data_IF_450320784741
#
_entry.id   IF_450320784741
#
_cell.length_a   1.000
_cell.length_b   1.000
_cell.length_c   1.000
_cell.angle_alpha   90.00
_cell.angle_beta   90.00
_cell.angle_gamma   90.00
#
_symmetry.space_group_name_H-M   'P 1'
#
loop_
_entity.id
_entity.type
_entity.pdbx_description
1 polymer ?
#
# COMPACT_ATOMS: atom_id res chain seq x y z
N UNK A 1 -0.40 -12.94 5.92
CA UNK A 1 0.85 -11.93 6.28
C UNK A 1 0.52 -10.61 6.74
N UNK A 2 0.97 -10.12 7.33
CA UNK A 2 0.42 -9.10 8.57
C UNK A 2 1.69 -7.85 7.86
N UNK A 3 2.70 -8.24 8.47
CA UNK A 3 3.69 -7.23 7.89
C UNK A 3 4.66 -7.71 7.16
N UNK A 4 5.24 -7.20 6.33
CA UNK A 4 6.42 -7.28 5.53
C UNK A 4 7.66 -6.34 6.14
N UNK A 5 8.60 -6.86 7.34
CA UNK A 5 9.54 -6.04 7.51
C UNK A 5 10.98 -6.29 7.41
N UNK A 6 11.98 -5.62 6.63
CA UNK A 6 13.19 -6.34 6.92
C UNK A 6 13.73 -6.23 8.37
N UNK A 7 14.87 -7.52 8.75
CA UNK A 7 15.38 -8.18 10.09
C UNK A 7 15.66 -6.97 10.86
N UNK A 8 16.11 -5.91 10.24
CA UNK A 8 17.13 -4.91 10.76
C UNK A 8 16.28 -3.76 11.21
N UNK A 9 14.99 -3.52 10.20
CA UNK A 9 14.29 -2.41 10.45
C UNK A 9 13.81 -2.09 11.97
N UNK A 10 13.14 -0.76 12.23
CA UNK A 10 12.21 -1.22 13.21
C UNK A 10 10.91 -1.32 13.41
N UNK A 11 10.42 -2.02 14.01
CA UNK A 11 9.69 -3.18 14.37
C UNK A 11 8.18 -2.13 14.71
N UNK A 12 8.25 -1.29 15.02
CA UNK A 12 7.01 -0.63 15.39
C UNK A 12 6.92 0.53 14.08
N UNK A 13 8.05 1.23 13.46
CA UNK A 13 7.73 2.28 12.38
C UNK A 13 7.45 2.00 11.13
N UNK A 14 8.07 0.81 10.93
CA UNK A 14 8.95 0.25 9.19
C UNK A 14 10.22 1.27 9.24
N UNK A 15 10.77 1.70 9.97
CA UNK A 15 11.99 2.88 9.40
C UNK A 15 12.70 1.60 8.88
N UNK A 16 13.61 1.92 7.88
CA UNK A 16 14.61 1.19 7.45
C UNK A 16 15.85 1.91 7.69
N UNK A 17 16.82 1.19 7.82
CA UNK A 17 18.08 1.12 8.55
C UNK A 17 19.38 1.33 6.69
N UNK A 18 19.86 2.85 6.88
CA UNK A 18 20.65 3.26 5.73
C UNK A 18 21.85 2.28 5.44
N UNK A 19 21.60 1.98 4.19
CA UNK A 19 23.18 1.12 4.08
C UNK A 19 23.02 -0.59 4.14
N UNK A 20 21.21 -0.54 4.30
CA UNK A 20 21.50 -2.22 4.48
C UNK A 20 21.69 -2.82 3.11
N UNK A 21 21.56 -4.24 3.50
CA UNK A 21 21.70 -5.15 1.88
C UNK A 21 20.14 -6.04 2.17
N UNK A 22 19.49 -5.46 3.08
CA UNK A 22 17.70 -6.44 3.00
C UNK A 22 17.06 -5.05 2.43
N UNK A 23 17.19 -5.37 0.69
CA UNK A 23 15.98 -5.03 -0.13
C UNK A 23 15.15 -6.38 -0.84
N UNK A 24 14.02 -5.99 -0.66
CA UNK A 24 12.90 -6.75 -1.11
C UNK A 24 12.53 -6.48 -2.09
N UNK A 25 12.00 -7.24 -3.44
CA UNK A 25 11.75 -6.44 -4.76
C UNK A 25 10.47 -7.79 -4.62
N UNK A 26 8.97 -6.99 -4.55
CA UNK A 26 7.85 -7.50 -4.97
C UNK A 26 7.04 -7.26 -6.20
N UNK A 27 6.93 -8.17 -7.34
CA UNK A 27 6.27 -8.10 -9.08
C UNK A 27 5.03 -8.75 -8.78
N UNK A 28 4.32 -8.12 -9.52
CA UNK A 28 2.80 -8.32 -9.55
C UNK A 28 2.31 -7.89 -11.59
N UNK A 29 2.45 -8.94 -11.98
CA UNK A 29 1.92 -8.78 -13.11
C UNK A 29 0.60 -8.39 -13.51
N UNK A 30 -0.47 -8.36 -12.12
CA UNK A 30 -2.10 -7.66 -12.14
C UNK A 30 -2.11 -7.27 -10.90
N UNK A 31 -2.84 -6.95 -10.37
CA UNK A 31 -2.87 -6.24 -8.97
C UNK A 31 -1.43 -6.72 -7.81
N UNK A 32 -1.29 -6.14 -6.64
CA UNK A 32 -1.24 -6.15 -5.62
C UNK A 32 -2.09 -5.61 -4.83
N UNK A 33 -2.77 -6.64 -3.70
CA UNK A 33 -4.08 -6.33 -3.10
C UNK A 33 -3.70 -6.04 -1.40
N UNK A 34 -3.68 -5.54 -0.57
CA UNK A 34 -3.55 -5.23 1.06
C UNK A 34 -4.92 -6.28 1.49
N UNK A 35 -4.88 -7.74 2.05
CA UNK A 35 -6.26 -8.54 2.27
C UNK A 35 -6.48 -7.45 3.31
N UNK A 36 -8.00 -7.72 3.76
CA UNK A 36 -8.63 -7.47 5.20
C UNK A 36 -8.39 -8.75 5.98
N UNK A 37 -7.45 -8.86 6.52
CA UNK A 37 -7.26 -10.32 7.57
C UNK A 37 -7.73 -9.24 9.30
N UNK A 38 -7.71 -9.94 9.78
CA UNK A 38 -8.32 -9.50 11.51
C UNK A 38 -6.72 -8.81 12.39
N UNK A 39 -5.47 -9.45 11.57
CA UNK A 39 -4.31 -9.29 11.54
C UNK A 39 -4.33 -8.33 10.99
N UNK A 40 -4.57 -7.64 9.74
CA UNK A 40 -4.53 -6.55 8.68
C UNK A 40 -5.86 -5.40 9.28
N UNK A 41 -5.63 -5.32 10.37
CA UNK A 41 -6.50 -4.18 11.20
C UNK A 41 -8.16 -4.06 10.42
N UNK A 42 -8.61 -5.52 10.84
CA UNK A 42 -9.95 -5.85 9.65
C UNK A 42 -10.90 -5.76 11.15
N UNK A 43 -12.24 -5.60 10.30
CA UNK A 43 -13.23 -4.86 11.36
C UNK A 43 -13.37 -4.01 12.12
N UNK A 44 -12.72 -2.53 11.33
CA UNK A 44 -12.83 -1.17 12.17
C UNK A 44 -11.35 -1.38 12.61
N UNK A 45 -10.49 -2.12 12.73
CA UNK A 45 -8.82 -2.00 13.45
C UNK A 45 -9.49 -3.00 15.25
N UNK A 46 -10.60 -4.00 15.34
CA UNK A 46 -10.89 -5.01 16.07
C UNK A 46 -9.71 -5.77 17.31
N UNK A 47 -8.94 -5.70 16.38
CA UNK A 47 -7.71 -6.12 17.12
C UNK A 47 -6.38 -5.43 16.89
N UNK A 48 -6.53 -3.74 16.51
CA UNK A 48 -5.71 -2.95 16.80
C UNK A 48 -4.73 -2.77 16.09
N UNK A 49 -4.42 -3.26 14.32
CA UNK A 49 -3.43 -3.17 13.63
C UNK A 49 -3.11 -2.69 12.55
N UNK A 50 -2.16 -2.12 12.85
CA UNK A 50 -1.69 -1.44 11.10
C UNK A 50 -1.03 -2.42 10.05
N UNK A 51 -0.44 -2.05 9.48
CA UNK A 51 0.16 -2.52 8.10
C UNK A 51 1.88 -1.67 7.91
N UNK A 52 2.65 -2.64 8.47
CA UNK A 52 4.29 -2.09 7.48
C UNK A 52 4.74 -2.62 6.54
N UNK A 53 5.04 -2.22 5.90
CA UNK A 53 6.12 -2.56 4.16
C UNK A 53 7.18 -1.89 4.21
N UNK A 54 7.96 -2.90 4.29
CA UNK A 54 9.67 -2.86 3.50
C UNK A 54 9.91 -3.16 2.19
N UNK A 55 9.72 -2.74 1.16
CA UNK A 55 10.28 -3.05 0.22
C UNK A 55 10.12 -2.16 -1.54
N UNK A 56 10.24 -2.58 -2.49
CA UNK A 56 10.12 -1.98 -3.69
C UNK A 56 8.04 -3.25 -3.87
N UNK A 57 7.27 -2.47 -4.70
CA UNK A 57 6.53 -3.07 -5.03
C UNK A 57 5.87 -2.08 -6.52
N UNK A 58 5.95 -3.75 -7.42
CA UNK A 58 5.68 -3.20 -9.01
C UNK A 58 4.39 -4.34 -9.38
N UNK A 59 3.21 -3.19 -9.49
CA UNK A 59 2.03 -3.78 -10.65
C UNK A 59 1.98 -3.21 -11.66
N UNK A 60 2.56 -4.23 -12.83
CA UNK A 60 2.98 -4.01 -13.76
C UNK A 60 1.24 -3.41 -14.64
N UNK A 61 0.35 -4.47 -14.78
CA UNK A 61 -0.79 -3.74 -15.61
C UNK A 61 -1.65 -2.99 -14.64
N UNK A 62 -1.68 -3.01 -13.72
CA UNK A 62 -2.65 -2.73 -12.77
C UNK A 62 -2.27 -1.95 -11.63
N UNK A 63 -3.04 -2.41 -10.47
CA UNK A 63 -2.83 -1.01 -8.99
C UNK A 63 -2.21 -1.72 -7.98
N UNK A 64 -1.98 -1.05 -6.77
CA UNK A 64 -1.41 -1.29 -5.46
C UNK A 64 -2.62 -0.93 -4.87
N UNK A 65 -3.71 -1.61 -3.88
CA UNK A 65 -4.72 -0.96 -3.80
C UNK A 65 -4.95 -2.33 -2.40
N UNK A 66 -5.86 -1.54 -1.48
CA UNK A 66 -6.48 -2.11 0.12
C UNK A 66 -8.02 -3.05 -0.64
N UNK A 67 -8.28 -4.29 -0.24
CA UNK A 67 -9.44 -4.74 -0.46
C UNK A 67 -10.74 -4.11 0.58
N UNK A 68 -11.83 -4.04 -0.25
CA UNK A 68 -12.82 -3.39 0.26
C UNK A 68 -14.09 -4.03 0.46
N UNK A 69 -14.27 -5.06 -0.51
CA UNK A 69 -15.63 -5.66 -0.68
C UNK A 69 -15.96 -6.82 0.63
N UNK A 70 -15.07 -6.86 1.21
CA UNK A 70 -15.25 -7.98 2.39
C UNK A 70 -15.48 -6.57 2.93
N UNK A 71 -15.96 -6.06 3.21
CA UNK A 71 -16.36 -4.94 4.89
C UNK A 71 -17.32 -5.34 6.08
N UNK A 72 -17.40 -4.81 6.98
CA UNK A 72 -17.59 -4.81 8.30
C UNK A 72 -18.81 -3.51 8.54
N UNK A 73 -19.12 -2.69 7.53
CA UNK A 73 -20.43 -1.82 7.66
C UNK A 73 -22.16 -2.65 8.33
N UNK A 74 -22.11 -1.56 9.11
CA UNK A 74 -24.27 -2.06 9.09
C UNK A 74 -25.02 -1.90 8.17
N UNK A 75 -24.13 -0.92 7.02
CA UNK A 75 -25.48 -0.81 5.97
C UNK A 75 -25.18 -1.58 5.16
N UNK A 76 -26.02 -2.74 4.84
CA UNK A 76 -26.41 -4.34 3.54
C UNK A 76 -26.20 -3.70 2.44
N UNK A 77 -26.29 -2.66 1.89
CA UNK A 77 -26.39 -2.06 0.58
C UNK A 77 -24.66 -1.68 0.66
N UNK A 78 -23.91 -1.94 1.82
CA UNK A 78 -22.59 -1.56 1.71
C UNK A 78 -21.47 -2.44 2.00
N UNK A 79 -22.56 -3.23 2.42
CA UNK A 79 -21.47 -4.75 2.80
C UNK A 79 -22.38 -6.03 2.08
N UNK A 80 -22.84 -5.87 1.56
CA UNK A 80 -23.91 -6.88 1.08
C UNK A 80 -23.90 -7.05 -0.29
N UNK A 81 -24.05 -8.27 -1.25
CA UNK A 81 -24.51 -8.12 -2.27
C UNK A 81 -25.68 -7.92 -2.89
N UNK A 82 -25.56 -6.81 -4.11
CA UNK A 82 -27.03 -6.06 -4.63
C UNK A 82 -27.58 -7.08 -5.67
N UNK A 83 -29.00 -7.73 -4.98
CA UNK A 83 -29.15 -9.02 -5.74
C UNK A 83 -29.95 -8.45 -6.82
N UNK A 84 -30.53 -6.97 -7.26
CA UNK A 84 -31.51 -6.65 -8.11
C UNK A 84 -30.65 -5.97 -9.10
N UNK A 85 -29.60 -5.68 -9.14
CA UNK A 85 -28.68 -5.42 -10.09
C UNK A 85 -26.90 -5.89 -9.43
N UNK A 86 -26.64 -7.03 -9.84
CA UNK A 86 -25.62 -7.50 -9.68
C UNK A 86 -24.40 -7.24 -10.07
N UNK A 87 -24.36 -6.19 -10.97
CA UNK A 87 -23.27 -5.26 -11.59
C UNK A 87 -22.86 -4.06 -10.88
N UNK A 88 -23.71 -3.30 -9.68
CA UNK A 88 -23.64 -2.08 -9.05
C UNK A 88 -23.12 -2.80 -7.38
N UNK A 89 -22.78 -4.12 -7.60
CA UNK A 89 -22.92 -5.28 -6.19
C UNK A 89 -21.43 -4.08 -5.51
N UNK A 90 -21.47 -3.58 -4.35
CA UNK A 90 -20.01 -2.83 -3.61
C UNK A 90 -19.43 -4.24 -2.98
N UNK A 91 -20.11 -4.88 -2.35
CA UNK A 91 -19.56 -6.27 -1.46
C UNK A 91 -19.98 -7.03 -1.52
N UNK A 92 -19.61 -8.31 -0.85
CA UNK A 92 -20.03 -10.02 -1.25
C UNK A 92 -20.81 -10.32 0.17
N UNK A 93 -21.16 -9.79 1.47
CA UNK A 93 -21.80 -10.28 2.46
C UNK A 93 -21.23 -11.30 3.27
N UNK A 94 -19.64 -11.48 2.82
CA UNK A 94 -19.20 -12.29 3.81
C UNK A 94 -17.48 -11.36 4.89
N UNK A 95 -18.03 -9.83 4.68
CA UNK A 95 -17.32 -9.13 5.41
C UNK A 95 -17.75 -9.54 7.35
N UNK A 96 -19.37 -9.46 7.18
CA UNK A 96 -19.46 -9.26 8.55
C UNK A 96 -19.41 -11.07 9.10
N UNK A 97 -19.11 -12.18 8.19
CA UNK A 97 -19.32 -13.32 8.86
C UNK A 97 -17.93 -14.18 8.81
N UNK A 98 -17.13 -13.67 9.05
CA UNK A 98 -15.65 -14.13 8.42
C UNK A 98 -14.86 -15.29 9.28
N UNK A 99 -15.81 -15.40 10.37
CA UNK A 99 -15.47 -16.67 11.14
C UNK A 99 -16.51 -17.93 10.61
N UNK A 100 -16.14 -18.98 10.46
CA UNK A 100 -17.50 -20.03 9.58
C UNK A 100 -18.13 -20.11 10.99
N UNK A 101 -17.80 -19.97 12.28
CA UNK A 101 -18.57 -20.37 13.35
C UNK A 101 -19.29 -19.54 14.00
N UNK A 102 -18.98 -18.07 13.08
CA UNK A 102 -20.10 -17.02 14.03
C UNK A 102 -21.58 -17.33 12.98
N UNK A 103 -22.52 -17.78 13.90
CA UNK A 103 -23.73 -17.47 13.32
C UNK A 103 -24.32 -16.24 13.17
N UNK A 104 -23.43 -15.35 13.63
CA UNK A 104 -24.21 -14.13 13.58
C UNK A 104 -23.36 -12.53 12.99
N UNK A 105 -24.08 -12.00 12.43
CA UNK A 105 -22.75 -10.75 11.42
C UNK A 105 -22.95 -10.04 13.14
N UNK A 106 -21.67 -9.95 12.45
CA UNK A 106 -20.59 -8.40 13.00
C UNK A 106 -19.96 -7.54 12.51
N UNK A 107 -20.78 -6.36 13.09
CA UNK A 107 -20.76 -5.20 12.16
C UNK A 107 -20.35 -3.80 12.84
N UNK A 108 -19.67 -3.04 12.27
CA UNK A 108 -18.41 -2.21 12.78
C UNK A 108 -19.43 -0.83 12.92
N UNK A 109 -20.33 -0.25 12.43
CA UNK A 109 -21.31 0.96 12.34
C UNK A 109 -21.05 1.41 10.89
N UNK A 110 -20.81 2.95 10.64
CA UNK A 110 -20.38 3.31 9.54
C UNK A 110 -19.60 3.72 8.98
N UNK A 111 -18.28 2.82 9.68
CA UNK A 111 -17.40 2.63 8.74
C UNK A 111 -16.13 1.51 9.23
N UNK A 112 -15.30 1.31 8.08
CA UNK A 112 -14.57 -0.13 8.49
C UNK A 112 -12.93 0.46 8.08
N UNK A 113 -12.37 1.75 9.14
CA UNK A 113 -10.91 2.08 8.85
C UNK A 113 -9.66 0.95 9.98
N UNK A 114 -9.13 0.68 9.27
CA UNK A 114 -8.34 -0.64 9.42
C UNK A 114 -6.85 -0.10 9.60
N UNK A 115 -6.55 1.22 10.13
CA UNK A 115 -5.38 1.81 10.48
C UNK A 115 -4.44 2.41 9.50
N UNK A 116 -3.04 2.22 9.71
CA UNK A 116 -2.32 3.41 8.72
C UNK A 116 -1.71 1.70 8.14
N UNK A 117 -1.84 1.87 7.08
CA UNK A 117 -0.28 1.29 6.20
C UNK A 117 0.99 2.41 5.57
N UNK A 118 1.66 1.86 6.14
CA UNK A 118 3.12 2.35 6.41
C UNK A 118 4.34 1.32 5.81
N UNK A 119 4.17 2.44 4.59
CA UNK A 119 5.28 1.81 3.46
C UNK A 119 6.70 3.10 3.63
N UNK A 120 7.68 2.03 3.71
CA UNK A 120 9.07 2.15 3.47
C UNK A 120 9.79 1.85 2.55
N UNK A 121 9.72 2.20 1.18
CA UNK A 121 10.13 1.64 -0.39
C UNK A 121 9.57 2.28 -1.70
N UNK A 122 9.09 1.46 -2.25
CA UNK A 122 8.84 2.17 -3.59
C UNK A 122 7.39 1.31 -3.98
N UNK A 123 6.52 2.33 -5.10
CA UNK A 123 5.37 1.50 -5.83
C UNK A 123 5.62 2.22 -6.70
N UNK A 124 5.47 1.20 -7.50
CA UNK A 124 5.41 1.64 -9.94
C UNK A 124 4.02 0.75 -9.59
N UNK A 125 3.04 1.58 -10.55
CA UNK A 125 1.93 0.62 -10.57
C UNK A 125 1.06 1.43 -11.91
N UNK A 126 0.66 0.68 -12.88
CA UNK A 126 -0.09 1.17 -13.85
C UNK A 126 -1.02 2.48 -13.64
N UNK A 127 -1.87 2.09 -12.89
CA UNK A 127 -3.16 2.74 -11.82
C UNK A 127 -3.01 3.09 -10.98
N UNK A 128 -3.31 4.49 -10.35
CA UNK A 128 -3.17 4.74 -8.91
C UNK A 128 -4.20 3.56 -7.98
N UNK A 129 -3.27 2.72 -7.42
CA UNK A 129 -5.00 1.95 -6.37
C UNK A 129 -4.97 2.81 -5.25
N UNK A 130 -6.20 3.01 -5.11
CA UNK A 130 -6.69 3.41 -3.47
C UNK A 130 -6.55 2.96 -2.38
N UNK A 131 -5.91 2.98 -1.41
CA UNK A 131 -6.12 2.57 0.33
C UNK A 131 -6.95 2.62 0.78
N UNK A 132 -7.50 3.81 1.04
CA UNK A 132 -9.16 3.91 1.64
C UNK A 132 -10.01 4.30 0.54
N UNK A 133 -11.46 4.11 0.22
CA UNK A 133 -12.75 4.68 0.00
C UNK A 133 -13.29 5.16 1.05
N UNK A 134 -13.84 6.54 0.80
CA UNK A 134 -15.06 7.50 1.24
C UNK A 134 -15.94 8.55 0.63
N UNK A 135 -16.58 8.96 1.29
CA UNK A 135 -17.68 10.30 0.68
C UNK A 135 -16.17 11.74 0.23
N UNK A 136 -16.51 11.81 -1.51
CA UNK A 136 -17.42 11.24 -1.96
C UNK A 136 -16.57 10.34 -3.17
N UNK A 137 -17.70 8.74 -3.39
CA UNK A 137 -17.13 7.71 -3.53
C UNK A 137 -18.32 6.38 -3.83
N UNK A 138 -18.10 5.27 -3.92
CA UNK A 138 -18.75 4.28 -4.00
C UNK A 138 -19.45 3.68 -2.88
N UNK A 139 -18.52 4.24 -2.09
CA UNK A 139 -18.90 3.85 -0.54
C UNK A 139 -18.64 5.37 0.02
N UNK A 140 -19.90 6.22 0.27
CA UNK A 140 -20.45 7.38 0.88
C UNK A 140 -20.64 7.18 2.30
N UNK A 141 -19.34 6.98 2.96
CA UNK A 141 -19.03 6.80 4.45
C UNK A 141 -18.25 7.23 4.89
N UNK A 142 -18.04 7.87 6.14
CA UNK A 142 -16.47 8.68 7.06
C UNK A 142 -16.62 7.94 8.59
N UNK A 143 -15.15 7.68 8.60
CA UNK A 143 -14.42 8.36 7.88
C UNK A 143 -13.67 7.47 6.67
N UNK A 144 -14.47 6.45 6.40
CA UNK A 144 -14.36 5.55 5.15
C UNK A 144 -14.17 3.64 5.63
N UNK A 145 -13.53 3.34 4.43
CA UNK A 145 -12.85 1.53 4.17
C UNK A 145 -11.53 1.63 3.54
N UNK A 146 -10.73 0.91 4.59
CA UNK A 146 -9.38 0.82 4.24
C UNK A 146 -8.21 1.50 4.89
N UNK A 147 -7.54 1.45 4.76
CA UNK A 147 -6.56 2.13 5.16
C UNK A 147 -5.75 3.40 5.02
N UNK A 148 -5.64 4.64 6.29
CA UNK A 148 -4.70 5.71 5.90
C UNK A 148 -3.59 5.51 5.41
N UNK A 149 -2.93 6.39 4.73
CA UNK A 149 -1.55 6.18 4.38
C UNK A 149 -0.63 6.86 4.76
N UNK A 150 0.52 6.28 4.57
CA UNK A 150 1.14 6.56 5.06
C UNK A 150 2.99 6.03 4.47
N UNK A 151 3.56 6.71 3.23
CA UNK A 151 4.59 6.55 2.38
C UNK A 151 6.09 7.15 2.29
N UNK A 152 7.22 6.33 3.03
CA UNK A 152 8.33 6.87 2.71
C UNK A 152 9.27 6.12 1.38
N UNK A 153 9.86 7.28 1.24
CA UNK A 153 10.79 6.55 0.09
C UNK A 153 12.18 5.66 0.63
N UNK A 154 12.12 4.20 0.54
CA UNK A 154 13.92 3.80 0.87
C UNK A 154 14.96 4.24 -0.38
N UNK A 155 15.65 4.99 0.47
CA UNK A 155 16.90 5.74 -0.46
C UNK A 155 17.97 4.51 -0.57
N UNK A 156 17.72 4.02 -0.37
CA UNK A 156 18.89 1.98 -0.20
C UNK A 156 18.59 1.90 -1.63
N UNK A 157 17.45 1.76 -2.35
CA UNK A 157 17.16 1.55 -3.85
C UNK A 157 17.96 2.34 -4.83
N UNK A 158 17.89 3.73 -4.43
CA UNK A 158 19.15 4.56 -5.24
C UNK A 158 20.35 4.55 -5.13
N UNK A 159 20.68 4.22 -4.15
CA UNK A 159 22.52 4.76 -3.41
C UNK A 159 22.75 3.27 -3.44
N UNK A 160 22.51 2.72 -2.75
CA UNK A 160 23.38 0.74 -3.12
C UNK A 160 22.50 0.12 -4.22
N UNK A 161 21.31 0.51 -4.92
CA UNK A 161 21.28 0.11 -5.78
C UNK A 161 20.02 -0.88 -6.06
N UNK A 162 18.62 -1.51 -6.92
CA UNK A 162 17.77 -1.69 -6.65
C UNK A 162 17.73 -3.10 -5.94
N UNK A 163 16.26 -4.17 -5.54
CA UNK A 163 16.39 -5.02 -5.28
C UNK A 163 16.96 -6.05 -5.76
N UNK A 164 17.42 -7.31 -5.55
CA UNK A 164 17.92 -8.54 -6.22
C UNK A 164 16.56 -8.83 -7.36
N UNK A 165 17.29 -8.79 -8.43
CA UNK A 165 16.36 -9.37 -9.53
C UNK A 165 15.34 -8.76 -10.03
N UNK A 166 15.11 -7.48 -9.59
CA UNK A 166 14.10 -6.39 -10.09
C UNK A 166 14.01 -5.62 -11.17
N UNK A 167 13.49 -5.60 -12.27
CA UNK A 167 13.33 -5.67 -13.55
C UNK A 167 13.95 -3.92 -13.33
N UNK A 168 14.51 -3.87 -14.50
CA UNK A 168 15.18 -2.38 -14.91
C UNK A 168 14.09 -1.67 -15.93
N UNK A 169 13.96 -0.46 -15.67
CA UNK A 169 13.40 0.48 -16.26
C UNK A 169 13.51 0.31 -17.28
N UNK A 170 12.51 0.12 -18.47
CA UNK A 170 13.13 0.30 -20.18
C UNK A 170 11.52 1.01 -20.29
N UNK A 171 12.32 1.47 -21.05
CA UNK A 171 10.80 2.45 -22.16
C UNK A 171 10.00 1.83 -23.18
N UNK A 172 9.07 1.87 -23.48
CA UNK A 172 7.63 1.38 -24.33
C UNK A 172 8.20 0.73 -25.03
N UNK A 173 9.89 0.93 -25.45
CA UNK A 173 10.49 -0.16 -26.81
C UNK A 173 11.54 -0.72 -26.39
N UNK A 174 11.31 -1.39 -25.16
CA UNK A 174 12.55 -2.05 -24.35
C UNK A 174 13.83 -1.76 -24.69
N UNK A 175 13.86 -0.36 -24.76
CA UNK A 175 15.50 0.24 -24.46
C UNK A 175 15.38 0.76 -22.97
N UNK A 176 16.86 0.23 -22.80
CA UNK A 176 17.07 0.51 -21.15
C UNK A 176 17.19 2.08 -20.93
N UNK A 177 16.67 2.57 -19.73
CA UNK A 177 16.62 4.33 -19.41
C UNK A 177 17.92 4.40 -18.41
N UNK A 178 19.01 4.97 -19.03
CA UNK A 178 19.96 5.59 -18.22
C UNK A 178 19.30 6.95 -17.39
N UNK A 179 19.92 6.61 -16.01
CA UNK A 179 19.58 7.65 -15.14
C UNK A 179 20.97 8.14 -14.85
N UNK A 180 21.11 9.52 -15.18
CA UNK A 180 22.77 9.59 -14.70
C UNK A 180 22.12 10.36 -13.22
N UNK A 181 22.71 10.46 -12.53
CA UNK A 181 22.34 11.41 -10.96
C UNK A 181 23.71 12.25 -10.80
N UNK A 182 23.97 13.07 -10.49
CA UNK A 182 25.46 13.80 -10.48
C UNK A 182 25.10 14.42 -8.85
N UNK A 183 25.84 14.33 -8.33
CA UNK A 183 25.96 15.14 -7.25
C UNK A 183 28.07 15.37 -6.99
N UNK A 184 27.82 17.16 -7.35
CA UNK A 184 29.44 17.14 -6.51
C UNK A 184 29.18 18.07 -5.98
N UNK A 185 30.26 18.46 -4.92
CA UNK A 185 30.56 19.27 -3.83
C UNK A 185 30.76 20.70 -4.73
N UNK A 186 30.21 21.92 -4.69
CA UNK A 186 31.03 22.89 -5.20
C UNK A 186 32.60 23.61 -3.91
N UNK A 187 33.33 23.37 -4.20
CA UNK A 187 34.47 23.87 -3.36
C UNK A 187 34.58 25.19 -3.59
N UNK A 188 34.48 26.10 -2.45
CA UNK A 188 34.30 27.37 -1.75
C UNK A 188 35.14 28.38 -1.98
N UNK A 189 36.62 27.50 -2.65
CA UNK A 189 37.20 28.46 -3.93
C UNK A 189 36.79 28.89 -5.23
N UNK A 190 35.84 28.68 -5.46
CA UNK A 190 34.85 28.60 -7.15
C UNK A 190 34.08 29.37 -6.63
N UNK A 191 33.04 29.48 -5.83
CA UNK A 191 31.99 30.20 -5.61
C UNK A 191 32.24 31.59 -5.56
N UNK A 192 33.57 32.63 -4.85
CA UNK A 192 34.33 33.47 -4.62
C UNK A 192 34.75 34.55 -5.95
N UNK A 193 35.08 33.52 -7.27
CA UNK A 193 35.15 34.19 -8.51
C UNK A 193 34.27 34.36 -9.60
N UNK A 194 32.48 34.24 -8.96
CA UNK A 194 31.14 34.86 -9.76
C UNK A 194 30.91 36.04 -8.77
N UNK A 195 31.46 36.64 -7.90
CA UNK A 195 30.73 37.78 -6.90
C UNK A 195 31.38 38.40 -7.28
N UNK A 196 31.73 38.94 -8.07
CA UNK A 196 32.37 40.60 -8.98
C UNK A 196 32.12 41.10 -9.96
#
# INVERSE_FOLDING_TARGET
MDDILYEDSNSITGEIVYGTNNRLGLISGANVIIANTMENGGKNQANGSDIIINGALLAMNDSFVAHYWQNSISNNSLNGPEFSNPLNSKADGRGPFRNPSSALPQVTGNSDIRGQMILWGSVTQNKRGYMKRNAPGPYPVSPGIGYDKDYHYDYNFSDFGPPPMYPTSSSSSGGAILIIKSYGEVDQLTLKEFSE
#
